data_IF_385561071400
#
_entry.id   IF_385561071400
#
_cell.length_a   1.000
_cell.length_b   1.000
_cell.length_c   1.000
_cell.angle_alpha   90.00
_cell.angle_beta   90.00
_cell.angle_gamma   90.00
#
_symmetry.space_group_name_H-M   'P 1'
#
loop_
_entity.id
_entity.type
_entity.pdbx_description
1 polymer ?
#
# COMPACT_ATOMS: atom_id res chain seq x y z
N UNK A 1 1.76 6.97 18.65
CA UNK A 1 1.25 5.93 19.21
C UNK A 1 1.52 5.19 20.60
N UNK A 2 3.03 5.25 20.59
CA UNK A 2 3.90 4.98 21.84
C UNK A 2 3.23 5.59 23.02
N UNK A 3 3.23 6.62 23.17
CA UNK A 3 3.05 7.47 23.80
C UNK A 3 1.57 7.57 24.82
N UNK A 4 0.59 6.94 24.16
CA UNK A 4 -0.64 5.89 24.47
C UNK A 4 -0.28 4.70 24.52
N UNK A 5 0.23 3.93 24.41
CA UNK A 5 1.23 2.83 25.22
C UNK A 5 1.39 2.93 26.20
N UNK A 6 2.33 4.04 26.79
CA UNK A 6 3.01 4.84 28.07
C UNK A 6 1.65 4.87 29.15
N UNK A 7 0.81 5.29 28.76
CA UNK A 7 0.08 6.01 29.41
C UNK A 7 -1.19 4.74 29.57
N UNK A 8 -0.93 3.39 29.28
CA UNK A 8 -1.62 2.10 29.86
C UNK A 8 -2.37 2.00 28.82
N UNK A 9 -2.58 2.75 27.17
CA UNK A 9 -3.42 2.08 26.59
C UNK A 9 -3.44 1.48 25.37
N UNK A 10 -4.39 0.48 24.91
CA UNK A 10 -3.88 -0.31 23.78
C UNK A 10 -4.23 0.61 22.79
N UNK A 11 -3.03 0.79 21.53
CA UNK A 11 -2.54 1.89 20.61
C UNK A 11 -0.85 1.05 19.79
N UNK A 12 -1.31 0.42 18.75
CA UNK A 12 -0.46 0.39 17.39
C UNK A 12 -0.39 1.70 16.48
N UNK A 13 0.74 1.02 15.71
CA UNK A 13 0.55 2.12 15.00
C UNK A 13 1.30 1.07 13.59
N UNK A 14 1.54 2.14 12.49
CA UNK A 14 1.72 1.75 11.03
C UNK A 14 2.71 2.80 10.40
N UNK A 15 4.34 3.01 10.91
CA UNK A 15 4.78 4.07 10.44
C UNK A 15 4.69 3.79 8.78
N UNK A 16 5.05 4.92 7.73
CA UNK A 16 5.52 4.51 6.63
C UNK A 16 6.84 5.00 5.58
N UNK A 17 6.76 5.06 4.52
CA UNK A 17 8.14 4.85 3.30
C UNK A 17 9.43 4.63 3.88
N UNK A 18 9.94 4.16 5.49
CA UNK A 18 11.20 3.32 5.33
C UNK A 18 11.23 2.29 5.98
N UNK A 19 12.01 1.11 5.34
CA UNK A 19 11.81 -0.42 6.07
C UNK A 19 12.41 -0.27 7.26
N UNK A 20 12.74 0.76 7.88
CA UNK A 20 13.32 0.84 9.34
C UNK A 20 12.45 1.39 10.49
N UNK A 21 11.59 1.91 9.89
CA UNK A 21 10.89 2.88 10.84
C UNK A 21 10.10 2.14 11.98
N UNK A 22 9.92 0.58 11.88
CA UNK A 22 10.02 -0.03 12.95
C UNK A 22 10.95 -0.03 14.24
N UNK A 23 11.85 -0.02 13.49
CA UNK A 23 13.32 0.26 14.54
C UNK A 23 12.77 0.76 15.81
N UNK A 24 13.69 0.20 17.24
CA UNK A 24 12.74 0.76 18.47
C UNK A 24 11.64 1.08 19.25
N UNK A 25 10.49 0.85 17.96
CA UNK A 25 9.34 1.49 18.22
C UNK A 25 8.90 0.27 19.02
N UNK A 26 9.56 -0.96 19.41
CA UNK A 26 9.05 -2.13 20.49
C UNK A 26 7.48 -2.88 19.42
N UNK A 27 6.86 -3.37 20.25
CA UNK A 27 5.11 -4.23 19.87
C UNK A 27 4.43 -2.87 19.93
N UNK A 28 4.05 -1.67 19.52
CA UNK A 28 3.47 -0.80 19.17
C UNK A 28 3.57 -0.59 17.98
N UNK A 29 4.56 -0.89 17.21
CA UNK A 29 4.41 -1.04 15.94
C UNK A 29 4.53 -2.48 15.31
N UNK A 30 3.06 -2.39 14.32
CA UNK A 30 2.91 -3.73 13.59
C UNK A 30 3.55 -3.58 12.20
N UNK A 31 3.87 -3.17 11.80
CA UNK A 31 4.82 -3.20 10.30
C UNK A 31 4.56 -1.61 9.58
N UNK A 32 5.59 -1.81 8.89
CA UNK A 32 5.75 -0.59 7.79
C UNK A 32 5.36 -0.64 6.27
N UNK A 33 4.65 -0.25 5.22
CA UNK A 33 5.03 -0.08 4.30
C UNK A 33 5.78 0.65 3.90
N UNK A 34 6.62 0.51 2.85
CA UNK A 34 7.88 1.11 2.43
C UNK A 34 8.22 0.93 1.01
N UNK A 35 8.85 2.44 0.42
CA UNK A 35 9.11 2.29 -1.15
C UNK A 35 10.46 2.49 -0.87
N UNK A 36 10.77 1.23 -2.29
CA UNK A 36 11.81 1.52 -2.81
C UNK A 36 11.89 1.49 -4.12
N UNK A 37 12.40 3.05 -4.46
CA UNK A 37 12.64 3.55 -5.62
C UNK A 37 14.16 3.38 -6.76
N UNK A 38 15.42 2.45 -5.99
CA UNK A 38 16.08 1.55 -6.02
C UNK A 38 16.07 1.37 -7.61
N UNK A 39 15.18 0.42 -8.07
CA UNK A 39 15.10 -0.27 -9.18
C UNK A 39 14.41 0.69 -10.07
N UNK A 40 13.39 1.40 -10.04
CA UNK A 40 12.90 2.57 -10.97
C UNK A 40 13.70 3.11 -11.29
N UNK A 41 14.87 3.74 -10.31
CA UNK A 41 16.00 4.89 -10.30
C UNK A 41 17.17 4.15 -11.79
N UNK A 42 17.31 2.84 -10.93
CA UNK A 42 18.78 2.25 -11.91
C UNK A 42 17.95 2.27 -13.01
N UNK A 43 16.84 1.57 -13.47
CA UNK A 43 16.07 1.22 -15.13
C UNK A 43 16.18 2.68 -15.66
N UNK A 44 15.96 3.98 -15.39
CA UNK A 44 15.33 4.81 -15.84
C UNK A 44 16.83 5.68 -16.30
N UNK A 45 18.19 5.84 -15.02
CA UNK A 45 19.37 5.82 -15.48
C UNK A 45 20.16 5.36 -16.26
N UNK A 46 19.99 4.02 -16.81
CA UNK A 46 20.63 3.38 -17.14
C UNK A 46 19.86 3.34 -18.92
N UNK A 47 18.79 3.73 -19.35
CA UNK A 47 17.89 4.10 -20.37
C UNK A 47 18.61 5.34 -20.90
N UNK A 48 18.84 6.12 -20.10
CA UNK A 48 19.61 7.56 -19.95
C UNK A 48 20.59 7.24 -20.63
N UNK A 49 21.96 6.92 -19.97
CA UNK A 49 22.76 6.71 -20.26
C UNK A 49 23.00 5.70 -21.76
N UNK A 50 21.72 4.50 -22.15
CA UNK A 50 21.99 4.25 -23.17
C UNK A 50 21.39 5.08 -24.24
N UNK A 51 21.22 5.78 -24.00
CA UNK A 51 20.41 6.96 -25.05
C UNK A 51 19.10 6.31 -25.74
N UNK A 52 17.95 5.16 -24.56
CA UNK A 52 16.86 4.54 -25.18
C UNK A 52 16.01 5.35 -24.06
N UNK A 53 16.10 6.16 -23.39
CA UNK A 53 14.96 6.78 -22.52
C UNK A 53 13.73 7.48 -23.37
N UNK A 54 12.74 7.02 -22.94
CA UNK A 54 11.34 7.95 -23.75
C UNK A 54 10.50 8.18 -22.48
N UNK A 55 9.92 9.96 -23.00
CA UNK A 55 8.84 10.32 -21.75
C UNK A 55 7.83 9.05 -21.50
N UNK A 56 7.36 9.02 -20.23
CA UNK A 56 6.40 7.63 -20.41
C UNK A 56 5.80 8.10 -19.04
N UNK A 57 4.67 7.83 -18.27
CA UNK A 57 3.69 7.48 -17.42
C UNK A 57 4.13 5.74 -16.29
N UNK A 58 4.61 5.87 -15.41
CA UNK A 58 4.65 4.68 -14.92
C UNK A 58 4.14 4.37 -13.32
N UNK A 59 2.88 3.05 -13.51
CA UNK A 59 2.15 3.08 -12.29
C UNK A 59 3.23 1.43 -11.95
N UNK A 60 4.45 1.04 -10.92
CA UNK A 60 5.13 0.30 -11.02
C UNK A 60 3.90 -0.69 -10.18
N UNK A 61 3.74 -1.86 -10.40
CA UNK A 61 3.79 -3.37 -9.08
C UNK A 61 4.81 -3.54 -8.30
N UNK A 62 4.37 -4.32 -7.42
CA UNK A 62 5.50 -4.98 -6.59
C UNK A 62 5.76 -5.95 -7.30
N UNK A 63 7.02 -6.83 -7.38
CA UNK A 63 7.83 -7.71 -7.52
C UNK A 63 7.06 -8.93 -6.89
N UNK A 64 5.56 -9.43 -7.35
CA UNK A 64 4.95 -10.61 -6.23
C UNK A 64 5.28 -11.75 -5.90
N UNK A 65 6.77 -11.91 -6.34
CA UNK A 65 7.40 -13.20 -6.01
C UNK A 65 8.12 -13.09 -4.86
N UNK A 66 8.60 -12.08 -4.32
CA UNK A 66 9.26 -11.26 -2.97
C UNK A 66 9.25 -9.55 -3.20
N UNK A 67 7.74 -9.46 -2.18
CA UNK A 67 7.55 -8.30 -2.57
C UNK A 67 8.31 -7.20 -1.54
N UNK A 68 9.87 -8.05 -0.66
CA UNK A 68 10.58 -7.25 -0.27
C UNK A 68 11.95 -7.78 -1.24
N UNK A 69 12.13 -8.11 -2.25
CA UNK A 69 13.33 -7.88 -3.27
C UNK A 69 13.81 -6.57 -3.36
N UNK A 70 15.05 -6.04 -3.02
CA UNK A 70 15.31 -4.74 -2.94
C UNK A 70 16.24 -4.21 -4.18
N UNK A 71 16.25 -5.66 -5.07
CA UNK A 71 16.63 -5.19 -6.50
C UNK A 71 15.56 -5.06 -7.69
N UNK A 72 14.05 -5.34 -7.46
CA UNK A 72 13.25 -5.42 -7.85
C UNK A 72 12.19 -4.85 -7.43
N UNK A 73 11.52 -5.02 -6.66
CA UNK A 73 10.42 -4.38 -5.82
C UNK A 73 10.15 -3.05 -5.67
N UNK A 74 9.40 -2.62 -6.31
CA UNK A 74 9.27 -1.00 -5.80
C UNK A 74 8.64 -0.24 -4.51
N UNK A 75 8.19 -1.05 -4.01
CA UNK A 75 7.20 -1.58 -2.98
C UNK A 75 8.35 -2.65 -2.03
N UNK A 76 7.59 -2.50 -0.41
CA UNK A 76 7.81 -3.91 0.32
C UNK A 76 6.58 -3.39 1.69
N UNK A 77 6.90 -4.40 2.70
CA UNK A 77 6.11 -4.20 3.92
C UNK A 77 7.32 -5.09 4.88
N UNK A 78 7.78 -4.34 5.81
CA UNK A 78 8.34 -5.10 7.05
C UNK A 78 7.27 -5.27 7.84
N UNK A 79 7.04 -6.63 8.77
CA UNK A 79 6.66 -6.65 9.98
C UNK A 79 7.08 -6.09 10.78
N UNK A 80 6.23 -5.66 12.04
CA UNK A 80 7.21 -5.06 13.04
C UNK A 80 6.76 -5.96 14.28
N UNK A 81 7.32 -5.46 15.56
CA UNK A 81 6.92 -6.49 16.65
C UNK A 81 5.74 -6.88 17.23
N UNK A 82 4.96 -5.57 16.80
CA UNK A 82 3.58 -5.82 17.07
C UNK A 82 2.51 -6.77 16.36
N UNK A 83 3.05 -7.08 15.29
CA UNK A 83 2.23 -8.11 14.26
C UNK A 83 2.45 -9.23 14.89
N UNK A 84 1.17 -10.14 15.45
CA UNK A 84 0.81 -11.26 15.87
C UNK A 84 1.54 -12.14 15.05
N UNK A 85 1.89 -13.26 15.25
CA UNK A 85 2.36 -14.62 13.89
C UNK A 85 1.22 -14.91 13.54
N UNK A 86 -0.14 -14.64 13.55
CA UNK A 86 -1.27 -15.05 13.35
C UNK A 86 -1.95 -14.30 12.21
N UNK A 87 -1.71 -12.82 12.70
CA UNK A 87 -2.26 -11.65 11.73
C UNK A 87 -1.04 -11.80 10.67
N UNK A 88 0.43 -12.25 10.78
CA UNK A 88 1.25 -12.16 9.86
C UNK A 88 1.22 -13.16 8.29
N UNK A 89 0.62 -14.24 9.44
CA UNK A 89 0.04 -15.31 8.10
C UNK A 89 -0.90 -15.40 7.27
N UNK A 90 -2.38 -14.50 7.95
CA UNK A 90 -3.22 -13.67 7.48
C UNK A 90 -2.98 -12.48 6.16
N UNK A 91 -1.86 -11.73 6.80
CA UNK A 91 -1.47 -10.41 5.65
C UNK A 91 -0.48 -11.04 4.78
N UNK A 92 0.21 -12.64 4.85
CA UNK A 92 1.22 -13.21 4.12
C UNK A 92 -0.22 -13.63 2.94
N UNK A 93 -1.08 -14.39 3.06
CA UNK A 93 -1.90 -14.63 2.69
C UNK A 93 -2.66 -13.90 1.47
N UNK A 94 -2.88 -12.54 2.16
CA UNK A 94 -3.77 -11.57 1.61
C UNK A 94 -2.89 -10.83 0.38
N UNK A 95 -1.48 -10.52 0.76
CA UNK A 95 -0.37 -10.32 -0.25
C UNK A 95 -0.51 -10.99 -0.92
N UNK A 96 -0.24 -12.64 -1.20
CA UNK A 96 0.15 -13.70 -2.09
C UNK A 96 -1.35 -13.62 -2.88
N UNK A 97 -2.74 -13.41 -2.45
CA UNK A 97 -4.05 -13.48 -3.28
C UNK A 97 -4.16 -12.27 -3.99
N UNK A 98 -3.74 -11.12 -3.50
CA UNK A 98 -3.42 -9.51 -4.28
C UNK A 98 -2.39 -10.26 -5.66
N UNK A 99 -1.67 -10.56 -5.42
CA UNK A 99 -0.26 -10.98 -6.15
C UNK A 99 -0.73 -12.24 -7.38
N UNK A 100 -1.45 -13.05 -6.95
CA UNK A 100 -2.16 -14.00 -7.78
C UNK A 100 -3.93 -13.66 -8.30
N UNK A 101 -3.95 -12.07 -8.39
CA UNK A 101 -5.32 -11.38 -8.91
C UNK A 101 -6.85 -12.00 -8.42
N UNK A 102 -6.50 -12.66 -7.50
CA UNK A 102 -7.32 -13.20 -6.81
C UNK A 102 -8.48 -12.07 -6.33
N UNK A 103 -8.35 -11.84 -5.26
CA UNK A 103 -8.47 -9.71 -4.65
C UNK A 103 -8.67 -8.72 -6.23
N UNK A 104 -9.47 -8.56 -6.15
CA UNK A 104 -9.08 -6.59 -6.60
C UNK A 104 -9.73 -5.66 -5.56
N UNK A 105 -9.18 -5.04 -5.28
CA UNK A 105 -9.34 -4.00 -4.00
C UNK A 105 -10.80 -2.92 -4.41
N UNK A 106 -10.54 -2.81 -6.10
CA UNK A 106 -12.03 -1.90 -6.19
C UNK A 106 -12.64 -2.42 -7.21
N UNK A 107 -13.39 -4.06 -6.49
CA UNK A 107 -14.39 -4.19 -7.16
C UNK A 107 -15.77 -4.48 -6.38
N UNK A 108 -16.89 -3.41 -7.24
CA UNK A 108 -18.21 -3.47 -6.43
C UNK A 108 -18.63 -4.80 -5.98
N UNK A 109 -19.96 -4.18 -4.96
CA UNK A 109 -20.55 -2.81 -5.20
C UNK A 109 -20.05 -2.49 -4.41
N UNK A 110 -19.63 -1.18 -4.43
CA UNK A 110 -18.63 0.23 -3.65
C UNK A 110 -19.61 1.61 -3.99
N UNK A 111 -19.76 2.40 -2.85
CA UNK A 111 -20.42 3.80 -3.09
C UNK A 111 -19.35 4.33 -2.57
N UNK A 112 -19.92 5.65 -2.49
CA UNK A 112 -19.00 7.11 -2.13
C UNK A 112 -19.37 7.32 -0.62
N UNK A 113 -18.60 7.86 0.08
CA UNK A 113 -19.52 8.88 1.24
C UNK A 113 -20.77 8.88 1.62
N UNK A 114 -21.16 9.74 0.45
CA UNK A 114 -22.64 10.05 0.65
C UNK A 114 -23.93 9.30 0.21
N UNK A 115 -23.13 7.40 -0.10
CA UNK A 115 -24.43 6.40 -0.53
C UNK A 115 -24.46 6.83 -1.84
N UNK A 116 -23.78 7.37 -2.84
CA UNK A 116 -24.41 7.43 -4.17
C UNK A 116 -23.22 6.35 -4.91
N UNK A 117 -23.70 5.65 -5.62
CA UNK A 117 -23.18 4.35 -6.15
C UNK A 117 -21.99 4.71 -6.51
N UNK A 118 -20.76 4.23 -6.92
CA UNK A 118 -19.25 4.39 -7.56
C UNK A 118 -19.01 3.12 -8.41
N UNK A 119 -19.15 2.15 -7.95
CA UNK A 119 -19.12 0.19 -8.75
C UNK A 119 -20.54 -0.58 -8.96
N UNK A 120 -20.87 -0.85 -9.25
CA UNK A 120 -21.52 -2.07 -9.58
C UNK A 120 -21.49 -3.37 -8.86
N UNK A 121 -22.24 -3.91 -8.59
CA UNK A 121 -21.76 -5.44 -8.47
C UNK A 121 -20.74 -6.02 -9.51
N UNK A 122 -19.75 -6.84 -9.19
CA UNK A 122 -18.80 -7.44 -9.86
C UNK A 122 -17.80 -6.35 -11.16
N UNK A 123 -18.78 -5.40 -10.80
CA UNK A 123 -17.79 -3.92 -11.56
C UNK A 123 -16.14 -3.67 -11.35
N UNK A 124 -15.40 -3.45 -12.08
CA UNK A 124 -13.62 -3.66 -11.59
C UNK A 124 -13.36 -1.94 -11.74
N UNK A 125 -13.05 -1.30 -11.16
CA UNK A 125 -12.53 0.37 -11.46
C UNK A 125 -11.36 0.55 -12.53
N UNK A 126 -11.63 0.99 -13.51
CA UNK A 126 -10.19 1.52 -14.35
C UNK A 126 -9.07 2.13 -13.22
N UNK A 127 -7.95 2.36 -13.67
CA UNK A 127 -7.09 3.05 -13.03
C UNK A 127 -7.58 4.52 -13.20
N UNK A 128 -7.71 4.82 -14.26
CA UNK A 128 -8.65 6.49 -14.24
C UNK A 128 -9.54 6.49 -12.83
N UNK A 129 -10.46 6.07 -12.84
CA UNK A 129 -11.75 6.10 -12.11
C UNK A 129 -10.69 6.11 -10.45
N UNK A 130 -9.63 5.40 -10.25
CA UNK A 130 -9.07 5.06 -8.99
C UNK A 130 -8.52 6.65 -9.19
N UNK A 131 -7.67 6.85 -10.03
CA UNK A 131 -6.98 8.16 -9.29
C UNK A 131 -7.40 9.08 -9.15
N UNK A 132 -8.57 9.35 -10.34
CA UNK A 132 -9.34 10.38 -9.85
C UNK A 132 -10.78 10.38 -9.26
N UNK A 133 -10.56 9.83 -8.24
CA UNK A 133 -12.07 8.90 -7.10
C UNK A 133 -12.50 10.96 -6.73
N UNK A 134 -13.68 10.86 -6.93
CA UNK A 134 -14.35 11.96 -6.46
C UNK A 134 -14.70 12.17 -5.00
N UNK A 135 -14.69 11.13 -4.37
CA UNK A 135 -14.85 11.27 -3.01
C UNK A 135 -14.29 9.86 -2.31
N UNK A 136 -14.20 10.34 -0.85
CA UNK A 136 -13.96 8.85 0.34
C UNK A 136 -14.91 7.93 -0.30
N UNK A 137 -14.91 6.29 0.62
CA UNK A 137 -15.89 5.54 0.05
C UNK A 137 -16.41 5.34 1.22
N UNK A 138 -17.82 4.47 1.19
CA UNK A 138 -18.64 4.33 2.31
C UNK A 138 -17.98 3.67 3.20
N UNK A 139 -18.34 4.39 4.23
CA UNK A 139 -17.58 3.87 5.66
C UNK A 139 -16.52 5.02 6.26
N UNK A 140 -15.95 5.41 5.40
CA UNK A 140 -14.84 6.43 5.59
C UNK A 140 -15.52 7.69 6.56
N UNK A 141 -14.57 8.31 7.71
CA UNK A 141 -14.92 9.41 7.85
C UNK A 141 -14.07 10.27 8.03
N UNK A 142 -13.85 11.52 6.79
CA UNK A 142 -12.91 12.99 6.79
C UNK A 142 -14.10 13.50 5.69
N UNK A 143 -13.30 14.38 5.16
CA UNK A 143 -13.57 15.71 4.31
C UNK A 143 -13.47 15.29 2.80
N UNK A 144 -14.16 14.58 1.93
CA UNK A 144 -14.12 14.47 0.54
C UNK A 144 -13.83 15.61 -0.42
N UNK A 145 -13.19 16.76 0.44
CA UNK A 145 -12.72 18.00 -0.42
C UNK A 145 -11.01 17.77 -0.13
N UNK A 146 -10.21 18.05 -1.81
CA UNK A 146 -9.29 18.68 -1.60
C UNK A 146 -8.96 19.84 -1.30
N UNK A 147 -9.14 20.24 -0.04
CA UNK A 147 -9.14 22.31 -0.11
C UNK A 147 -8.06 22.70 -1.17
#
# INVERSE_FOLDING_TARGET
ARQKRDQGRDAWAIPYDYAHACEGQGPTCVGVPYFNWGPSFLRQATAVQGGTWKQDFQWDAPHWADINDHDKSTIGFMAGEGLSSENKARLDTFVADLGAHKINLFSGPLNYQDGTPFLKDGEGATDEQIWSLQQLLQGMEGQSSAK
#
